data_IF_040938857512
#
_entry.id   IF_040938857512
#
_cell.length_a   1.000
_cell.length_b   1.000
_cell.length_c   1.000
_cell.angle_alpha   90.00
_cell.angle_beta   90.00
_cell.angle_gamma   90.00
#
_symmetry.space_group_name_H-M   'P 1'
#
loop_
_entity.id
_entity.type
_entity.pdbx_description
1 polymer ?
#
# COMPACT_ATOMS: atom_id res chain seq x y z
N UNK A 1 -30.32 -16.73 11.94
CA UNK A 1 -29.68 -17.97 12.52
C UNK A 1 -28.15 -18.22 12.01
N UNK A 2 -27.90 -18.33 13.02
CA UNK A 2 -25.63 -18.26 13.32
C UNK A 2 -25.59 -19.59 12.49
N UNK A 3 -24.87 -20.17 11.51
CA UNK A 3 -24.94 -21.46 11.10
C UNK A 3 -23.20 -21.98 10.55
N UNK A 4 -22.76 -22.52 10.97
CA UNK A 4 -21.39 -22.96 9.87
C UNK A 4 -21.76 -23.18 8.70
N UNK A 5 -20.57 -22.39 7.94
CA UNK A 5 -20.47 -21.88 6.65
C UNK A 5 -20.56 -23.62 5.85
N UNK A 6 -20.08 -24.75 6.24
CA UNK A 6 -20.29 -26.15 5.69
C UNK A 6 -21.66 -26.90 5.73
N UNK A 7 -22.89 -26.13 6.38
CA UNK A 7 -24.13 -26.21 6.61
C UNK A 7 -24.82 -25.64 5.64
N UNK A 8 -24.47 -24.12 5.03
CA UNK A 8 -25.23 -22.88 4.18
C UNK A 8 -25.51 -24.14 2.97
N UNK A 9 -26.71 -23.59 2.42
CA UNK A 9 -27.13 -24.33 0.91
C UNK A 9 -27.26 -23.21 0.17
N UNK A 10 -26.97 -23.41 -1.46
CA UNK A 10 -27.52 -22.43 -1.98
C UNK A 10 -29.08 -22.07 -2.11
N UNK A 11 -28.89 -20.96 -2.03
CA UNK A 11 -30.21 -20.27 -2.06
C UNK A 11 -30.99 -19.48 -0.52
N UNK A 12 -29.83 -19.97 0.17
CA UNK A 12 -29.90 -19.19 1.67
C UNK A 12 -29.49 -17.89 1.30
N UNK A 13 -30.18 -17.00 2.20
CA UNK A 13 -30.05 -15.29 2.26
C UNK A 13 -29.21 -15.40 3.90
N UNK A 14 -28.64 -14.20 3.59
CA UNK A 14 -27.57 -14.21 4.56
C UNK A 14 -28.33 -13.20 5.37
N UNK A 15 -28.59 -13.60 6.91
CA UNK A 15 -29.10 -12.34 7.60
C UNK A 15 -28.30 -11.35 8.12
N UNK A 16 -26.90 -11.12 8.20
CA UNK A 16 -26.14 -10.40 8.45
C UNK A 16 -24.94 -10.38 7.71
N UNK A 17 -24.33 -9.04 7.32
CA UNK A 17 -22.83 -8.77 6.45
C UNK A 17 -21.88 -9.91 7.00
N UNK A 18 -21.26 -10.66 6.08
CA UNK A 18 -20.16 -11.59 6.13
C UNK A 18 -19.12 -11.11 6.49
N UNK A 19 -18.26 -10.88 7.21
CA UNK A 19 -16.62 -10.76 7.18
C UNK A 19 -16.02 -11.72 7.05
N UNK A 20 -14.83 -11.29 6.22
CA UNK A 20 -13.52 -12.41 6.47
C UNK A 20 -12.82 -12.13 7.88
N UNK A 21 -11.89 -12.78 8.41
CA UNK A 21 -11.68 -12.91 10.08
C UNK A 21 -10.45 -11.26 10.01
N UNK A 22 -10.12 -10.76 8.83
CA UNK A 22 -9.29 -9.02 8.94
C UNK A 22 -10.36 -8.14 8.72
N UNK A 23 -11.76 -8.34 8.82
CA UNK A 23 -12.34 -7.37 8.83
C UNK A 23 -12.97 -7.16 7.74
N UNK A 24 -12.24 -7.53 5.93
CA UNK A 24 -12.90 -7.22 5.06
C UNK A 24 -14.23 -7.52 4.95
N UNK A 25 -15.61 -6.53 4.33
CA UNK A 25 -16.41 -7.20 3.69
C UNK A 25 -16.52 -8.16 3.12
N UNK A 26 -17.06 -9.41 2.69
CA UNK A 26 -17.05 -10.52 1.48
C UNK A 26 -18.28 -10.28 0.95
N UNK A 27 -19.27 -10.40 1.76
CA UNK A 27 -21.05 -10.65 1.29
C UNK A 27 -21.89 -10.15 1.83
N UNK A 28 -22.63 -9.45 1.84
CA UNK A 28 -23.39 -8.15 2.49
C UNK A 28 -24.84 -8.91 2.75
N UNK A 29 -24.85 -8.66 4.04
CA UNK A 29 -26.69 -9.03 4.44
C UNK A 29 -28.26 -9.00 3.38
N UNK A 30 -28.67 -9.71 2.80
CA UNK A 30 -29.69 -10.29 2.36
C UNK A 30 -29.05 -10.44 1.14
N UNK A 31 -27.87 -11.07 0.85
CA UNK A 31 -27.52 -11.73 -0.52
C UNK A 31 -27.83 -13.23 -0.17
N UNK A 32 -28.32 -13.68 -1.71
CA UNK A 32 -28.69 -14.65 -1.67
C UNK A 32 -27.65 -15.67 -2.40
N UNK A 33 -27.19 -16.50 -1.28
CA UNK A 33 -25.86 -17.28 -2.00
C UNK A 33 -26.18 -18.27 -2.88
N UNK A 34 -24.86 -18.43 -3.67
CA UNK A 34 -25.11 -18.92 -4.83
C UNK A 34 -24.23 -20.26 -4.08
N UNK A 35 -23.63 -20.80 -4.91
CA UNK A 35 -22.67 -22.52 -4.63
C UNK A 35 -20.96 -22.13 -4.41
N UNK A 36 -21.04 -21.29 -5.81
CA UNK A 36 -19.68 -20.39 -6.02
C UNK A 36 -19.63 -19.36 -4.03
N UNK A 37 -20.56 -18.56 -3.98
CA UNK A 37 -20.54 -17.59 -2.61
C UNK A 37 -20.12 -18.68 -1.20
N UNK A 38 -20.98 -19.70 -1.45
CA UNK A 38 -20.20 -20.68 -0.42
C UNK A 38 -19.02 -21.06 -0.58
N UNK A 39 -18.48 -21.41 -1.36
CA UNK A 39 -17.06 -21.66 -1.56
C UNK A 39 -16.28 -20.68 -1.58
N UNK A 40 -16.38 -19.58 -1.77
CA UNK A 40 -15.57 -18.39 -1.13
C UNK A 40 -15.33 -17.91 0.20
N UNK A 41 -16.72 -18.05 0.85
CA UNK A 41 -16.44 -18.37 2.66
C UNK A 41 -16.03 -19.33 3.17
N UNK A 42 -16.03 -20.14 2.78
CA UNK A 42 -15.16 -21.38 2.82
C UNK A 42 -13.83 -21.38 2.90
N UNK A 43 -13.22 -20.79 1.89
CA UNK A 43 -11.80 -20.71 1.32
C UNK A 43 -11.44 -19.56 2.02
N UNK A 44 -12.34 -18.44 2.42
CA UNK A 44 -11.97 -17.25 3.00
C UNK A 44 -11.80 -17.54 4.91
N UNK A 45 -12.00 -18.98 5.33
CA UNK A 45 -11.81 -19.52 6.52
C UNK A 45 -12.64 -18.13 7.46
N UNK A 46 -14.18 -18.48 6.47
CA UNK A 46 -15.65 -17.70 7.73
C UNK A 46 -15.79 -19.15 7.92
N UNK A 47 -16.04 -19.35 8.99
CA UNK A 47 -16.69 -20.79 9.76
C UNK A 47 -18.06 -20.60 10.13
N UNK A 48 -18.63 -19.44 10.23
CA UNK A 48 -19.82 -19.23 10.34
C UNK A 48 -20.36 -18.09 9.60
N UNK A 49 -21.95 -18.43 9.02
CA UNK A 49 -22.44 -17.21 8.85
C UNK A 49 -24.09 -17.10 9.80
N UNK A 50 -24.98 -15.71 9.31
CA UNK A 50 -26.10 -15.67 10.15
C UNK A 50 -27.14 -15.84 8.36
N UNK A 51 -27.85 -16.74 8.82
CA UNK A 51 -28.91 -16.76 7.36
C UNK A 51 -30.26 -16.78 8.22
N UNK A 52 -30.92 -15.72 7.34
CA UNK A 52 -32.54 -15.76 7.75
C UNK A 52 -33.07 -17.38 7.68
N UNK A 53 -34.09 -17.82 8.66
CA UNK A 53 -34.45 -19.28 7.98
C UNK A 53 -35.75 -18.65 7.44
N UNK A 54 -36.22 -19.88 6.18
CA UNK A 54 -37.07 -19.42 5.62
C UNK A 54 -38.63 -19.13 6.01
N UNK A 55 -38.53 -20.16 7.15
CA UNK A 55 -40.38 -19.06 7.98
C UNK A 55 -40.52 -17.93 8.49
N UNK A 56 -38.90 -17.31 8.81
CA UNK A 56 -39.45 -16.14 9.19
C UNK A 56 -39.60 -14.84 8.52
N UNK A 57 -40.98 -14.38 9.11
CA UNK A 57 -41.38 -12.83 8.67
C UNK A 57 -39.72 -12.16 8.66
N UNK A 58 -39.45 -11.72 7.63
CA UNK A 58 -38.85 -10.69 7.09
C UNK A 58 -39.13 -9.35 8.20
N UNK A 59 -38.17 -8.72 8.72
CA UNK A 59 -38.48 -7.62 10.03
C UNK A 59 -39.35 -6.98 8.78
N UNK A 60 -40.81 -6.05 9.22
CA UNK A 60 -41.11 -4.92 8.55
C UNK A 60 -40.17 -3.95 8.43
N UNK A 61 -40.00 -3.59 7.08
CA UNK A 61 -39.40 -2.44 6.71
C UNK A 61 -39.04 -1.33 7.49
N UNK A 62 -37.71 -1.30 8.29
CA UNK A 62 -37.93 0.07 9.35
C UNK A 62 -38.35 1.11 8.54
N UNK A 63 -39.35 1.71 9.21
CA UNK A 63 -39.73 3.08 8.75
C UNK A 63 -38.78 4.25 8.62
N UNK A 64 -38.85 5.11 7.61
CA UNK A 64 -38.04 5.40 6.90
C UNK A 64 -37.75 6.63 7.96
N UNK A 65 -38.15 6.82 9.31
CA UNK A 65 -37.43 7.86 10.59
C UNK A 65 -36.94 6.54 11.19
N UNK A 66 -36.40 5.41 10.93
CA UNK A 66 -35.64 4.76 11.81
C UNK A 66 -34.44 4.18 11.17
N UNK A 67 -34.42 4.23 9.66
CA UNK A 67 -33.51 4.20 8.72
C UNK A 67 -32.46 5.71 8.47
N UNK A 68 -32.81 6.87 9.05
CA UNK A 68 -31.71 7.62 8.70
C UNK A 68 -30.75 7.69 9.92
N UNK A 69 -31.01 6.65 11.25
CA UNK A 69 -30.05 7.36 12.50
C UNK A 69 -29.20 5.69 11.91
N UNK A 70 -29.12 4.83 11.63
CA UNK A 70 -28.17 3.91 11.36
C UNK A 70 -27.82 3.53 9.69
N UNK A 71 -27.59 4.45 8.74
CA UNK A 71 -27.52 4.18 7.31
C UNK A 71 -25.51 4.72 7.49
N UNK A 72 -24.79 3.89 7.75
CA UNK A 72 -23.17 4.21 7.31
C UNK A 72 -23.72 4.04 5.89
N UNK A 73 -24.20 5.25 4.92
CA UNK A 73 -24.29 5.67 3.93
C UNK A 73 -23.14 6.11 2.83
N UNK A 74 -22.30 5.16 3.03
CA UNK A 74 -21.00 5.69 2.05
C UNK A 74 -22.14 6.77 0.87
N UNK A 75 -21.77 7.87 1.06
CA UNK A 75 -22.67 8.76 0.41
C UNK A 75 -21.94 8.12 -1.56
N UNK A 76 -23.18 8.14 -1.88
CA UNK A 76 -22.83 7.96 -3.82
C UNK A 76 -21.51 9.10 -3.98
N UNK A 77 -21.21 9.45 -3.22
CA UNK A 77 -20.28 11.01 -3.74
C UNK A 77 -18.85 9.86 -3.17
N UNK A 78 -18.58 8.89 -2.32
CA UNK A 78 -17.61 8.62 -2.12
C UNK A 78 -17.39 6.60 -2.71
N UNK A 79 -17.95 6.81 -3.05
CA UNK A 79 -17.92 5.42 -3.59
C UNK A 79 -17.86 5.91 -5.36
N UNK A 80 -18.26 6.93 -5.90
CA UNK A 80 -18.21 7.18 -6.93
C UNK A 80 -16.61 8.02 -7.01
N UNK A 81 -15.78 8.34 -6.11
CA UNK A 81 -14.74 9.34 -5.85
C UNK A 81 -13.25 7.66 -5.89
N UNK A 82 -14.04 6.62 -4.83
CA UNK A 82 -13.22 5.70 -5.08
C UNK A 82 -13.25 4.76 -6.29
N UNK A 83 -14.22 4.66 -7.07
CA UNK A 83 -14.00 3.98 -8.79
C UNK A 83 -13.37 5.39 -9.70
N UNK A 84 -13.00 6.34 -9.24
CA UNK A 84 -12.30 7.23 -10.01
C UNK A 84 -10.83 7.39 -9.60
N UNK A 85 -10.47 7.10 -8.94
CA UNK A 85 -9.22 6.60 -8.18
C UNK A 85 -8.83 5.03 -8.56
N UNK A 86 -9.65 4.62 -8.41
CA UNK A 86 -9.11 3.04 -9.00
C UNK A 86 -8.96 3.26 -10.33
N UNK A 87 -9.64 4.21 -11.28
CA UNK A 87 -9.63 3.76 -12.89
C UNK A 87 -8.37 4.96 -13.32
N UNK A 88 -7.82 5.85 -12.68
CA UNK A 88 -7.46 6.43 -12.66
C UNK A 88 -5.58 5.75 -12.50
N UNK A 89 -5.63 4.97 -11.30
CA UNK A 89 -4.53 4.15 -10.86
C UNK A 89 -4.41 3.41 -12.21
N UNK A 90 -5.25 2.82 -13.09
CA UNK A 90 -5.12 1.70 -14.04
C UNK A 90 -4.59 2.37 -14.92
N UNK A 91 -5.18 3.97 -15.35
CA UNK A 91 -4.55 4.28 -16.86
C UNK A 91 -2.66 4.72 -16.10
N UNK A 92 -2.70 4.86 -14.83
CA UNK A 92 -1.59 4.89 -14.60
C UNK A 92 -0.50 3.69 -15.00
N UNK A 93 -0.67 2.38 -14.49
CA UNK A 93 -0.31 1.11 -14.83
C UNK A 93 -0.16 1.07 -16.27
N UNK A 94 -1.08 1.47 -17.41
CA UNK A 94 -1.26 1.37 -18.45
C UNK A 94 -0.07 2.10 -18.97
N UNK A 95 -0.08 3.30 -18.84
CA UNK A 95 1.10 4.41 -19.06
C UNK A 95 2.56 3.86 -18.65
N UNK A 96 2.80 3.17 -17.25
CA UNK A 96 4.35 3.08 -17.29
C UNK A 96 4.65 1.97 -17.96
N UNK A 97 3.67 0.98 -18.52
CA UNK A 97 3.76 0.00 -19.29
C UNK A 97 4.19 0.31 -20.90
N UNK A 98 3.45 1.29 -21.33
CA UNK A 98 3.70 1.96 -22.56
C UNK A 98 5.01 2.51 -22.38
N UNK A 99 5.57 3.36 -21.78
CA UNK A 99 6.42 4.20 -21.07
C UNK A 99 7.63 3.10 -21.32
N UNK A 100 7.76 1.93 -20.65
CA UNK A 100 8.83 0.96 -20.72
C UNK A 100 9.09 -0.23 -22.10
N UNK A 101 7.69 0.18 -22.66
CA UNK A 101 7.49 -0.64 -24.01
C UNK A 101 8.54 0.47 -24.99
N UNK A 102 8.27 2.24 -24.71
CA UNK A 102 8.67 2.95 -25.50
C UNK A 102 10.22 3.17 -25.33
N UNK A 103 10.97 3.08 -23.92
CA UNK A 103 12.13 3.07 -23.47
C UNK A 103 12.92 1.82 -23.98
N UNK A 104 12.29 0.85 -24.25
CA UNK A 104 12.91 -0.99 -24.60
C UNK A 104 13.72 -0.47 -26.21
N UNK A 105 12.11 0.03 -27.10
CA UNK A 105 12.24 0.16 -28.57
C UNK A 105 12.75 1.71 -28.77
N UNK A 106 12.71 2.84 -28.49
CA UNK A 106 13.26 3.96 -28.91
C UNK A 106 14.51 4.78 -28.07
N UNK A 107 15.00 3.79 -27.07
CA UNK A 107 15.85 4.09 -25.72
C UNK A 107 15.74 5.65 -25.29
N UNK A 108 14.67 6.29 -25.37
CA UNK A 108 14.36 7.58 -24.92
C UNK A 108 12.55 7.41 -24.34
N UNK A 109 11.82 8.28 -23.83
CA UNK A 109 10.84 8.67 -23.68
C UNK A 109 9.93 9.87 -23.63
N UNK A 110 8.71 10.16 -23.81
CA UNK A 110 8.35 11.45 -23.97
C UNK A 110 7.89 11.96 -22.23
N UNK A 111 8.34 13.24 -22.28
CA UNK A 111 8.09 13.37 -20.83
C UNK A 111 6.41 14.35 -20.25
N UNK A 112 5.97 14.22 -21.80
CA UNK A 112 4.37 14.44 -21.59
C UNK A 112 3.84 13.54 -21.76
N UNK A 113 4.37 13.06 -21.76
CA UNK A 113 3.21 11.18 -21.92
C UNK A 113 3.87 10.80 -20.21
N UNK A 114 4.39 10.91 -20.24
CA UNK A 114 4.74 10.50 -18.52
C UNK A 114 3.30 11.43 -17.44
N UNK A 115 3.82 12.44 -17.40
CA UNK A 115 2.93 13.56 -17.11
C UNK A 115 1.77 13.26 -17.09
N UNK A 116 0.77 12.48 -18.74
CA UNK A 116 -0.10 12.60 -18.51
C UNK A 116 -0.90 11.11 -17.82
N UNK A 117 -0.13 9.87 -17.93
CA UNK A 117 -0.04 9.08 -17.17
C UNK A 117 -0.09 8.83 -15.79
N UNK A 118 0.46 9.84 -14.97
CA UNK A 118 0.56 9.86 -13.41
C UNK A 118 0.22 10.76 -12.91
N UNK A 119 0.33 12.50 -13.61
CA UNK A 119 -0.68 13.85 -12.69
C UNK A 119 -2.04 13.66 -12.46
N UNK A 120 -2.59 12.37 -13.66
CA UNK A 120 -4.32 12.58 -12.73
C UNK A 120 -4.49 11.90 -11.77
N UNK A 121 -3.89 10.74 -11.87
CA UNK A 121 -3.62 9.93 -10.18
C UNK A 121 -3.07 10.84 -9.14
N UNK A 122 -1.86 11.35 -9.09
CA UNK A 122 -1.55 11.96 -7.91
C UNK A 122 -3.00 13.41 -7.96
N UNK A 123 -3.49 14.26 -8.68
CA UNK A 123 -4.45 15.09 -8.80
C UNK A 123 -5.68 14.51 -7.83
N UNK A 124 -5.93 13.37 -8.09
CA UNK A 124 -7.27 12.94 -7.21
C UNK A 124 -6.55 12.02 -6.04
N UNK A 125 -5.41 11.59 -5.54
CA UNK A 125 -5.39 10.66 -4.36
C UNK A 125 -4.92 12.38 -3.25
N UNK A 126 -4.63 13.50 -4.48
CA UNK A 126 -4.39 14.53 -3.17
C UNK A 126 -5.26 14.64 -2.27
N UNK A 127 -6.81 14.44 -1.96
CA UNK A 127 -7.20 14.68 -1.62
C UNK A 127 -7.85 13.46 -0.28
N UNK A 128 -6.94 12.17 -0.54
CA UNK A 128 -7.33 10.86 -0.48
C UNK A 128 -6.46 11.18 1.54
N UNK A 129 -7.72 11.07 2.45
CA UNK A 129 -7.53 10.79 3.54
C UNK A 129 -6.88 9.79 4.17
N UNK A 130 -6.86 8.72 4.13
CA UNK A 130 -6.72 7.32 4.24
C UNK A 130 -6.01 6.57 3.03
N UNK A 131 -4.38 7.20 3.05
CA UNK A 131 -3.46 6.49 2.26
C UNK A 131 -3.16 5.46 2.61
N UNK A 132 -3.32 4.80 3.63
CA UNK A 132 -2.62 3.59 4.05
C UNK A 132 -3.65 2.43 3.63
N UNK A 133 -5.30 2.67 3.54
CA UNK A 133 -6.22 1.80 2.74
C UNK A 133 -6.29 1.99 1.58
N UNK A 134 -6.16 2.39 0.62
CA UNK A 134 -5.79 3.27 -0.98
C UNK A 134 -4.27 2.39 -1.08
N UNK A 135 -3.40 2.55 -0.55
CA UNK A 135 -2.19 1.76 -1.16
C UNK A 135 -2.46 0.01 -0.94
N UNK A 136 -3.01 -0.47 0.17
CA UNK A 136 -3.49 -1.57 0.34
C UNK A 136 -4.72 -1.85 -0.69
N UNK A 137 -5.52 -1.52 -1.16
CA UNK A 137 -6.62 -1.61 -2.09
C UNK A 137 -5.78 -1.71 -3.20
N UNK A 138 -4.93 -1.30 -3.76
CA UNK A 138 -4.43 -1.15 -5.04
C UNK A 138 -3.28 -1.93 -5.59
N UNK A 139 -2.97 -2.78 -4.15
CA UNK A 139 -2.16 -3.91 -4.29
C UNK A 139 -2.78 -5.32 -5.23
N UNK A 140 -3.20 -5.45 -6.71
CA UNK A 140 -2.96 -6.86 -7.05
C UNK A 140 -2.04 -7.59 -7.80
N UNK A 141 -2.43 -8.62 -8.37
CA UNK A 141 -1.57 -9.73 -8.03
C UNK A 141 -0.67 -9.87 -9.78
N UNK A 142 -1.07 -9.26 -10.49
CA UNK A 142 -0.67 -9.12 -12.24
C UNK A 142 0.06 -7.89 -12.31
N UNK A 143 1.23 -8.18 -12.79
CA UNK A 143 1.80 -7.28 -13.92
C UNK A 143 2.67 -6.47 -12.80
N UNK A 144 3.22 -7.50 -11.39
CA UNK A 144 4.07 -6.17 -10.28
C UNK A 144 4.92 -5.35 -10.96
N UNK A 145 6.07 -5.61 -11.61
CA UNK A 145 6.27 -3.99 -11.72
C UNK A 145 6.03 -3.01 -12.13
N UNK A 146 4.86 -2.68 -12.67
CA UNK A 146 4.11 -1.86 -13.23
C UNK A 146 3.58 -1.52 -12.12
N UNK A 147 3.07 -1.81 -11.26
CA UNK A 147 2.42 -1.72 -10.01
C UNK A 147 3.20 -0.72 -9.06
N UNK A 148 4.64 -1.88 -8.68
CA UNK A 148 5.47 -1.13 -7.91
C UNK A 148 5.80 0.36 -8.15
N UNK A 149 6.02 0.43 -9.26
CA UNK A 149 6.25 1.77 -10.34
C UNK A 149 5.31 2.57 -9.80
N UNK A 150 4.25 2.66 -10.24
CA UNK A 150 2.86 3.47 -9.54
C UNK A 150 2.99 3.80 -8.36
N UNK A 151 3.22 2.77 -7.23
CA UNK A 151 3.00 2.63 -6.03
C UNK A 151 3.84 3.61 -5.77
N UNK A 152 5.44 3.75 -5.97
CA UNK A 152 6.24 3.89 -5.64
C UNK A 152 6.14 6.03 -6.20
N UNK A 153 5.69 5.99 -6.96
CA UNK A 153 5.21 7.08 -7.30
C UNK A 153 4.16 7.59 -6.21
N UNK A 154 2.85 7.74 -6.16
CA UNK A 154 2.23 7.57 -5.45
C UNK A 154 2.47 7.74 -3.88
N UNK A 155 3.87 7.30 -3.18
CA UNK A 155 4.38 6.95 -2.15
C UNK A 155 5.28 8.45 -1.78
N UNK A 156 5.95 8.54 -2.46
CA UNK A 156 7.13 9.26 -3.35
C UNK A 156 6.19 10.99 -3.28
N UNK A 157 5.09 11.03 -3.90
CA UNK A 157 4.20 12.55 -4.02
C UNK A 157 3.65 12.49 -2.48
N UNK A 158 3.50 11.90 -1.67
CA UNK A 158 3.17 11.87 -0.32
C UNK A 158 4.24 12.33 0.52
N UNK A 159 5.01 11.51 0.35
CA UNK A 159 6.43 12.05 1.21
C UNK A 159 6.96 13.31 1.13
N UNK A 160 6.56 13.91 -0.21
CA UNK A 160 6.88 14.85 -0.33
C UNK A 160 6.08 16.58 0.25
N UNK A 161 5.01 15.63 -0.04
CA UNK A 161 3.12 17.05 0.48
C UNK A 161 4.12 16.84 1.88
N UNK A 162 4.10 15.92 2.45
CA UNK A 162 4.33 15.78 4.28
C UNK A 162 5.54 16.48 4.59
N UNK A 163 6.80 16.18 3.95
CA UNK A 163 7.90 17.05 3.82
C UNK A 163 7.92 18.73 3.43
N UNK A 164 6.42 19.32 3.51
CA UNK A 164 5.75 20.61 3.02
C UNK A 164 6.17 21.15 1.64
N UNK A 165 6.73 20.34 0.84
CA UNK A 165 7.30 21.12 -0.14
C UNK A 165 5.99 21.22 -1.05
N UNK A 166 6.23 21.72 -1.96
CA UNK A 166 5.17 22.54 -3.37
C UNK A 166 4.27 21.61 -4.08
N UNK A 167 3.39 21.46 -4.30
CA UNK A 167 2.61 20.91 -5.61
C UNK A 167 3.05 20.57 -6.45
N UNK A 168 4.66 21.28 -7.24
CA UNK A 168 5.08 21.17 -8.35
C UNK A 168 6.25 19.97 -7.71
N UNK A 169 7.12 20.43 -7.32
CA UNK A 169 7.96 19.80 -6.35
C UNK A 169 7.34 17.85 -6.03
N UNK A 170 6.25 18.01 -5.50
CA UNK A 170 5.50 17.04 -5.12
C UNK A 170 5.09 15.93 -6.11
N UNK A 171 4.72 16.42 -7.43
CA UNK A 171 4.80 16.12 -8.58
C UNK A 171 6.19 15.25 -9.04
N UNK A 172 6.77 16.52 -8.90
CA UNK A 172 8.45 15.87 -9.58
C UNK A 172 8.42 14.78 -8.71
N UNK A 173 8.64 14.16 -7.70
CA UNK A 173 8.54 13.49 -6.57
C UNK A 173 7.73 12.21 -7.00
N UNK A 174 6.72 12.50 -7.67
CA UNK A 174 5.31 11.43 -7.76
C UNK A 174 6.26 10.71 -9.33
N UNK A 175 6.61 12.02 -9.78
CA UNK A 175 6.95 11.24 -11.30
C UNK A 175 8.42 10.62 -11.50
N UNK A 176 9.37 10.89 -10.44
CA UNK A 176 10.71 10.49 -10.30
C UNK A 176 10.67 9.07 -9.09
N UNK A 177 9.68 8.96 -8.60
CA UNK A 177 9.01 7.56 -7.80
C UNK A 177 8.48 6.26 -9.18
N UNK A 178 7.73 7.02 -10.32
CA UNK A 178 6.90 6.43 -11.18
C UNK A 178 7.90 5.02 -12.22
N UNK A 179 9.58 6.54 -12.19
CA UNK A 179 10.10 6.19 -13.47
C UNK A 179 11.50 5.71 -12.98
N UNK A 180 11.64 5.30 -11.34
CA UNK A 180 12.54 4.81 -10.75
C UNK A 180 13.28 3.56 -11.22
N UNK A 181 13.09 2.55 -11.82
CA UNK A 181 12.96 1.65 -12.57
C UNK A 181 12.76 1.23 -13.84
N UNK A 182 12.94 2.26 -14.73
CA UNK A 182 12.69 2.12 -16.31
C UNK A 182 13.82 1.65 -16.91
N UNK A 183 15.04 1.52 -16.18
CA UNK A 183 16.20 0.96 -16.82
C UNK A 183 16.02 -0.52 -16.44
N UNK A 184 15.01 -1.39 -16.50
CA UNK A 184 14.85 -2.87 -15.60
C UNK A 184 14.36 -2.74 -17.59
N UNK A 185 13.83 -2.38 -18.10
CA UNK A 185 13.82 -2.34 -19.66
C UNK A 185 14.96 -3.30 -20.62
N UNK A 186 16.00 -3.00 -20.03
CA UNK A 186 16.99 -3.35 -20.46
C UNK A 186 18.06 -4.45 -20.04
N UNK A 187 17.34 -4.84 -18.91
CA UNK A 187 18.01 -5.94 -18.38
C UNK A 187 17.18 -7.48 -18.71
N UNK A 188 18.12 -8.07 -19.06
CA UNK A 188 17.74 -9.69 -19.95
C UNK A 188 16.16 -9.93 -18.65
N UNK A 189 14.92 -10.61 -19.82
CA UNK A 189 13.75 -10.81 -18.75
C UNK A 189 13.93 -12.69 -17.69
N UNK A 190 14.90 -13.09 -18.75
CA UNK A 190 15.20 -13.98 -17.90
C UNK A 190 15.99 -13.99 -16.71
N UNK A 191 16.58 -12.97 -16.13
CA UNK A 191 17.66 -13.19 -14.97
C UNK A 191 16.20 -11.78 -14.08
N UNK A 192 15.37 -11.16 -14.96
CA UNK A 192 14.04 -10.28 -13.73
C UNK A 192 13.20 -11.04 -14.26
N UNK A 193 12.83 -12.61 -13.99
CA UNK A 193 11.66 -13.62 -13.75
C UNK A 193 12.12 -14.55 -13.37
N UNK A 194 13.73 -14.68 -12.95
CA UNK A 194 13.93 -15.94 -12.57
C UNK A 194 13.41 -16.42 -10.93
N UNK A 195 12.34 -17.52 -11.16
CA UNK A 195 11.87 -18.04 -9.94
C UNK A 195 13.07 -18.28 -8.82
N UNK A 196 14.22 -18.64 -9.22
CA UNK A 196 15.29 -19.51 -7.61
C UNK A 196 16.24 -17.69 -7.62
N UNK A 197 17.11 -18.30 -6.96
CA UNK A 197 17.88 -17.25 -6.12
C UNK A 197 18.97 -16.68 -7.62
N UNK A 198 19.42 -15.36 -7.71
CA UNK A 198 19.99 -14.78 -8.58
C UNK A 198 21.49 -15.27 -7.79
N UNK A 199 22.37 -15.42 -9.16
CA UNK A 199 23.92 -15.59 -8.86
C UNK A 199 24.20 -14.22 -8.92
N UNK A 200 25.89 -14.26 -8.34
CA UNK A 200 26.21 -12.94 -8.05
C UNK A 200 25.92 -11.69 -9.45
N UNK A 201 26.55 -12.63 -10.47
CA UNK A 201 26.51 -11.88 -11.85
C UNK A 201 25.53 -11.49 -11.96
N UNK A 202 24.61 -12.24 -12.25
CA UNK A 202 22.90 -12.16 -12.44
C UNK A 202 22.68 -10.67 -11.50
N UNK A 203 23.15 -10.79 -9.89
CA UNK A 203 22.33 -9.65 -9.64
C UNK A 203 23.40 -8.31 -9.94
N UNK A 204 24.41 -8.25 -10.36
CA UNK A 204 25.49 -7.30 -10.87
C UNK A 204 24.77 -7.08 -11.88
N UNK A 205 24.29 -7.91 -12.90
CA UNK A 205 23.69 -6.99 -14.05
C UNK A 205 22.48 -6.58 -14.14
N UNK A 206 21.60 -6.93 -12.85
CA UNK A 206 20.36 -6.24 -12.65
C UNK A 206 20.49 -5.28 -11.67
N UNK A 207 21.74 -4.84 -10.91
CA UNK A 207 22.19 -3.29 -10.52
C UNK A 207 22.67 -2.22 -11.91
N UNK A 208 22.51 -2.93 -12.77
CA UNK A 208 23.02 -1.92 -14.00
C UNK A 208 21.38 -1.08 -14.63
N UNK A 209 20.36 -1.50 -13.71
CA UNK A 209 18.89 -0.59 -14.66
C UNK A 209 19.25 0.52 -13.80
N UNK A 210 19.94 0.97 -13.16
CA UNK A 210 20.25 2.49 -12.61
C UNK A 210 21.02 3.36 -13.28
N UNK A 211 21.97 2.74 -13.55
CA UNK A 211 22.74 3.58 -14.87
C UNK A 211 21.71 3.17 -16.81
N UNK A 212 21.52 2.25 -16.66
CA UNK A 212 20.15 2.68 -18.01
C UNK A 212 19.12 3.40 -18.02
N UNK A 213 18.24 3.62 -16.70
CA UNK A 213 17.83 4.22 -16.27
C UNK A 213 17.73 5.70 -16.43
N UNK A 214 19.13 6.18 -15.79
CA UNK A 214 19.53 7.37 -16.00
C UNK A 214 19.84 8.23 -17.43
N UNK A 215 20.47 6.73 -17.97
CA UNK A 215 21.19 7.19 -19.61
C UNK A 215 19.46 7.33 -20.20
N UNK A 216 18.27 6.70 -20.26
CA UNK A 216 17.07 6.86 -20.62
C UNK A 216 16.75 8.44 -20.27
N UNK A 217 16.34 8.96 -19.04
CA UNK A 217 16.02 9.58 -18.78
C UNK A 217 16.72 10.84 -18.98
N UNK A 218 17.90 11.11 -19.21
CA UNK A 218 19.07 12.05 -19.24
C UNK A 218 18.68 12.42 -21.12
N UNK A 219 18.76 11.22 -21.51
CA UNK A 219 18.39 11.79 -22.87
C UNK A 219 16.67 11.72 -23.83
N UNK A 220 15.69 11.82 -22.41
CA UNK A 220 14.44 12.30 -22.68
C UNK A 220 14.58 13.31 -22.66
N UNK A 221 15.52 14.56 -21.41
CA UNK A 221 15.55 15.64 -21.52
C UNK A 221 14.77 15.90 -19.83
N UNK A 222 14.45 14.88 -19.10
CA UNK A 222 14.30 14.74 -17.82
C UNK A 222 14.88 15.63 -16.95
N UNK A 223 14.38 16.64 -15.87
CA UNK A 223 14.78 17.16 -14.63
C UNK A 223 16.36 16.16 -14.39
N UNK A 224 16.91 17.05 -13.38
CA UNK A 224 17.97 16.30 -12.98
C UNK A 224 17.40 15.76 -11.73
N UNK A 225 16.45 16.36 -11.40
CA UNK A 225 15.89 15.37 -9.74
C UNK A 225 15.14 13.87 -10.10
N UNK A 226 14.39 14.02 -11.40
CA UNK A 226 14.18 12.57 -12.10
C UNK A 226 15.54 11.86 -12.49
N UNK A 227 15.93 12.22 -12.81
CA UNK A 227 17.73 11.78 -13.37
C UNK A 227 17.93 10.67 -12.39
N UNK A 228 18.39 11.73 -11.36
CA UNK A 228 19.46 11.61 -9.64
C UNK A 228 18.43 10.01 -9.47
N UNK A 229 17.35 10.31 -9.08
CA UNK A 229 16.29 9.34 -8.21
C UNK A 229 16.36 8.23 -9.18
N UNK A 230 16.63 8.15 -10.71
CA UNK A 230 16.63 6.73 -10.98
C UNK A 230 18.19 5.47 -10.74
N UNK A 231 18.75 7.00 -11.09
CA UNK A 231 20.79 6.36 -10.69
C UNK A 231 20.99 5.91 -9.15
N UNK A 232 20.27 6.68 -8.48
CA UNK A 232 20.60 6.23 -6.90
C UNK A 232 19.64 6.30 -6.03
N UNK A 233 18.63 5.18 -6.43
CA UNK A 233 17.69 4.97 -5.31
C UNK A 233 18.00 3.67 -4.75
N UNK A 234 18.90 3.36 -5.35
CA UNK A 234 19.31 1.69 -4.43
C UNK A 234 20.88 2.31 -3.56
N UNK A 235 20.80 3.79 -3.41
CA UNK A 235 22.10 3.81 -2.64
C UNK A 235 21.66 3.80 -1.21
N UNK A 236 22.50 3.60 0.03
CA UNK A 236 22.34 3.40 1.09
C UNK A 236 23.23 5.04 2.06
N UNK A 237 22.46 5.40 3.04
CA UNK A 237 22.81 6.17 3.74
C UNK A 237 24.59 6.08 4.17
N UNK A 238 24.57 4.78 4.97
CA UNK A 238 25.91 4.59 5.41
C UNK A 238 27.04 4.05 4.09
N UNK A 239 26.36 4.47 2.58
CA UNK A 239 27.05 3.87 1.28
C UNK A 239 27.32 2.89 1.43
N UNK A 240 26.39 1.62 1.74
CA UNK A 240 26.23 0.00 1.48
C UNK A 240 25.60 -0.11 0.07
N UNK A 241 24.92 0.68 -0.30
CA UNK A 241 23.86 0.68 -1.58
C UNK A 241 25.48 0.60 -3.02
N UNK A 242 24.04 0.72 -4.11
CA UNK A 242 25.07 1.01 -5.13
C UNK A 242 24.27 1.88 -6.60
N UNK A 243 24.81 2.73 -7.46
CA UNK A 243 26.00 2.19 -7.94
C UNK A 243 27.23 3.15 -7.70
N UNK A 244 27.20 4.18 -7.19
CA UNK A 244 28.47 5.07 -6.63
C UNK A 244 28.79 4.83 -5.47
N UNK A 245 28.17 3.93 -4.27
CA UNK A 245 28.06 3.92 -2.97
C UNK A 245 28.48 5.25 -2.12
N UNK A 246 27.47 5.95 -2.67
CA UNK A 246 27.64 7.60 -1.98
C UNK A 246 26.77 7.26 -0.49
N UNK A 247 27.08 8.37 0.26
CA UNK A 247 26.39 8.28 2.11
C UNK A 247 26.31 10.11 1.59
N UNK A 248 25.34 9.90 2.53
CA UNK A 248 24.69 10.63 3.28
C UNK A 248 24.43 11.56 2.15
N UNK A 249 24.73 12.95 2.23
CA UNK A 249 24.28 14.07 1.76
C UNK A 249 25.00 14.37 0.29
N UNK A 250 25.95 13.39 0.06
CA UNK A 250 26.42 13.20 -0.88
C UNK A 250 24.66 12.01 -2.06
N UNK A 251 24.04 11.73 -1.12
CA UNK A 251 23.20 11.11 -2.35
C UNK A 251 22.30 12.41 -2.06
N UNK A 252 21.03 12.24 -3.98
CA UNK A 252 20.90 13.39 -4.06
C UNK A 252 18.88 13.20 -3.02
N UNK A 253 18.28 14.66 -3.04
CA UNK A 253 17.25 14.24 -1.84
C UNK A 253 16.46 13.65 -2.66
N UNK A 254 15.78 14.03 -4.00
CA UNK A 254 14.74 13.26 -4.38
C UNK A 254 15.30 11.25 -4.53
N UNK A 255 16.40 11.12 -4.78
CA UNK A 255 16.61 10.01 -4.28
C UNK A 255 16.69 9.30 -3.16
N UNK A 256 16.56 10.06 -1.73
CA UNK A 256 16.15 9.57 -0.94
C UNK A 256 15.11 9.58 -0.68
N UNK A 257 14.03 10.72 -1.25
CA UNK A 257 12.76 9.97 -1.22
C UNK A 257 11.99 8.82 -1.36
N UNK A 258 12.77 9.09 -2.62
CA UNK A 258 12.17 7.37 -4.01
C UNK A 258 12.84 6.16 -3.03
N UNK A 259 13.74 5.93 -2.48
CA UNK A 259 14.70 5.17 -1.76
C UNK A 259 13.72 4.58 -0.85
N UNK A 260 12.90 5.35 0.01
CA UNK A 260 12.22 5.47 1.42
C UNK A 260 10.79 4.47 0.71
N UNK A 261 10.44 5.38 -0.36
CA UNK A 261 8.97 4.63 -1.21
C UNK A 261 9.05 3.39 -1.59
N UNK A 262 10.53 2.95 -2.18
CA UNK A 262 10.76 1.96 -2.81
C UNK A 262 10.80 0.66 -2.24
N UNK A 263 11.55 0.83 -0.71
CA UNK A 263 11.57 -0.06 -0.08
C UNK A 263 10.48 -0.81 1.07
N UNK A 264 9.31 0.28 1.02
CA UNK A 264 8.21 0.64 1.98
C UNK A 264 7.31 -0.37 0.41
N UNK A 265 6.96 -0.10 -0.21
CA UNK A 265 6.30 -0.54 -1.76
C UNK A 265 6.86 -2.07 -2.00
N UNK A 266 8.13 -2.36 -1.40
CA UNK A 266 8.89 -3.57 -1.90
C UNK A 266 8.06 -4.81 -0.88
N UNK A 267 8.28 -4.03 0.38
CA UNK A 267 7.95 -4.83 1.68
C UNK A 267 5.84 -5.20 1.73
N UNK A 268 5.31 -4.23 1.17
CA UNK A 268 4.08 -4.68 1.22
C UNK A 268 3.71 -5.68 0.03
N UNK A 269 4.18 -5.57 -1.02
CA UNK A 269 3.96 -6.53 -2.15
C UNK A 269 4.92 -7.86 -1.94
N UNK A 270 6.12 -8.09 -1.36
CA UNK A 270 6.33 -9.42 -1.74
C UNK A 270 5.82 -10.40 -0.51
N UNK A 271 4.44 -10.22 -0.75
CA UNK A 271 3.87 -10.94 0.47
C UNK A 271 2.71 -11.93 -0.19
N UNK A 272 2.41 -12.36 -1.22
CA UNK A 272 1.65 -12.91 -2.04
C UNK A 272 1.90 -14.64 -1.73
N UNK A 273 3.03 -14.85 -0.64
CA UNK A 273 3.23 -16.26 -0.38
C UNK A 273 3.66 -16.59 0.70
N UNK A 274 3.85 -15.59 1.60
CA UNK A 274 3.64 -15.87 2.93
C UNK A 274 2.67 -14.56 3.63
N UNK A 275 1.89 -15.13 4.45
CA UNK A 275 0.65 -14.59 5.75
C UNK A 275 0.80 -12.83 5.43
N UNK A 276 0.09 -12.35 4.73
CA UNK A 276 0.05 -11.27 5.07
C UNK A 276 0.95 -10.86 6.44
N UNK A 277 1.88 -10.18 6.30
CA UNK A 277 2.82 -9.75 7.28
C UNK A 277 1.90 -8.49 7.83
N UNK A 278 1.73 -8.00 9.03
CA UNK A 278 1.21 -6.72 9.58
C UNK A 278 1.92 -5.51 9.05
N UNK A 279 0.78 -4.51 8.44
CA UNK A 279 1.52 -3.19 8.07
C UNK A 279 2.37 -2.67 9.39
N UNK A 280 2.28 -2.81 10.54
CA UNK A 280 3.02 -2.65 11.66
C UNK A 280 4.56 -2.74 11.43
N UNK A 281 4.53 -4.73 11.01
CA UNK A 281 6.33 -5.10 10.84
C UNK A 281 6.39 -4.12 10.17
N UNK A 282 6.16 -3.86 8.73
CA UNK A 282 6.61 -3.20 7.68
C UNK A 282 6.79 -1.77 8.21
N UNK A 283 6.12 -0.72 9.54
CA UNK A 283 6.57 0.35 9.44
C UNK A 283 8.20 -0.22 10.20
N UNK A 284 7.75 -1.14 11.41
CA UNK A 284 9.07 -1.24 12.33
C UNK A 284 10.06 -1.78 11.13
N UNK A 285 10.25 -2.68 10.57
CA UNK A 285 11.54 -2.78 9.81
C UNK A 285 11.50 -1.36 8.81
N UNK A 286 10.89 -0.33 7.96
CA UNK A 286 11.14 0.39 7.74
C UNK A 286 12.32 1.48 8.73
N UNK A 287 12.07 1.49 10.17
CA UNK A 287 12.27 2.73 11.03
C UNK A 287 13.33 1.77 11.27
N UNK A 288 13.43 0.76 11.73
CA UNK A 288 15.48 -0.07 11.82
C UNK A 288 16.33 0.20 10.40
N UNK A 289 15.14 0.28 8.71
CA UNK A 289 16.64 0.96 8.33
C UNK A 289 17.13 2.09 8.08
N UNK A 290 15.89 3.07 9.10
CA UNK A 290 16.31 4.62 9.44
C UNK A 290 18.19 4.10 10.12
N UNK A 291 18.47 3.79 10.79
CA UNK A 291 19.61 3.64 11.40
C UNK A 291 20.35 3.00 10.81
N UNK A 292 20.39 3.34 9.08
CA UNK A 292 21.72 3.43 8.36
C UNK A 292 21.84 3.08 7.03
N UNK A 293 20.74 2.53 6.77
CA UNK A 293 20.09 1.99 5.11
C UNK A 293 19.15 3.86 4.55
N UNK A 294 18.37 4.06 5.16
CA UNK A 294 17.65 5.27 4.92
C UNK A 294 18.02 6.53 5.54
N UNK A 295 17.64 7.48 4.65
CA UNK A 295 17.64 8.89 5.54
C UNK A 295 16.76 8.89 6.63
N UNK A 296 17.04 9.15 8.15
CA UNK A 296 16.63 9.32 9.03
C UNK A 296 15.19 10.16 9.37
N UNK A 297 15.15 11.50 8.94
CA UNK A 297 14.43 12.62 8.38
C UNK A 297 13.50 12.11 7.79
N UNK A 298 13.19 11.45 6.16
CA UNK A 298 12.62 11.15 5.34
C UNK A 298 11.61 10.11 5.84
N UNK A 299 12.19 8.90 6.42
CA UNK A 299 11.59 7.95 7.18
C UNK A 299 11.06 8.14 8.10
N UNK A 300 11.35 8.77 9.10
CA UNK A 300 10.32 9.67 10.25
C UNK A 300 9.18 10.22 9.50
N UNK A 301 9.21 11.19 8.83
CA UNK A 301 7.99 11.81 8.34
C UNK A 301 7.27 11.21 7.43
N UNK A 302 7.27 9.85 6.88
CA UNK A 302 6.59 8.98 6.35
C UNK A 302 5.69 7.88 7.39
N UNK A 303 6.51 7.41 8.40
CA UNK A 303 6.33 6.88 9.77
C UNK A 303 5.40 7.97 10.36
N UNK A 304 5.16 9.02 10.55
CA UNK A 304 4.49 9.87 11.37
C UNK A 304 3.37 9.90 10.65
N UNK A 305 3.31 10.06 9.38
CA UNK A 305 2.01 10.21 9.07
C UNK A 305 1.25 8.62 8.00
N UNK A 306 2.11 7.63 8.77
CA UNK A 306 1.12 6.71 8.18
C UNK A 306 0.70 5.66 9.52
N UNK A 307 1.02 6.33 10.76
CA UNK A 307 0.91 6.31 12.38
C UNK A 307 -0.56 6.34 12.90
N UNK A 308 -1.40 7.43 12.23
CA UNK A 308 -2.28 8.51 12.80
C UNK A 308 -3.70 7.41 11.95
N UNK A 309 -3.50 6.82 11.02
CA UNK A 309 -4.38 5.98 10.17
C UNK A 309 -4.81 4.79 11.01
N UNK A 310 -3.94 4.31 12.15
CA UNK A 310 -4.24 3.33 13.07
C UNK A 310 -5.36 3.81 14.09
N UNK A 311 -5.70 4.99 14.53
CA UNK A 311 -6.87 5.84 15.42
C UNK A 311 -7.64 4.60 15.19
N UNK A 312 -8.86 4.44 16.08
CA UNK A 312 -9.94 3.48 16.05
C UNK A 312 -9.72 1.91 15.31
N UNK A 313 -8.28 1.56 14.93
CA UNK A 313 -8.24 0.42 14.26
C UNK A 313 -8.29 -0.78 15.86
N UNK A 314 -8.28 -1.88 15.53
CA UNK A 314 -8.13 -2.76 16.64
C UNK A 314 -6.62 -3.58 16.43
N UNK A 315 -6.50 -3.87 17.57
CA UNK A 315 -4.73 -4.33 18.13
C UNK A 315 -5.26 -5.83 18.65
N UNK A 316 -3.79 -6.69 18.56
CA UNK A 316 -3.72 -7.47 19.38
C UNK A 316 -2.24 -7.76 19.68
N UNK A 317 -2.39 -7.95 21.51
CA UNK A 317 -1.12 -8.18 21.93
C UNK A 317 -0.91 -9.48 21.82
N UNK A 318 0.72 -9.61 21.93
CA UNK A 318 1.08 -10.61 22.27
C UNK A 318 0.87 -11.94 23.55
N UNK A 319 -0.23 -11.46 24.52
CA UNK A 319 -1.03 -12.32 25.64
C UNK A 319 -2.51 -12.66 25.07
N UNK A 320 -2.78 -12.33 23.36
CA UNK A 320 -4.44 -12.66 22.48
C UNK A 320 -5.00 -11.54 23.48
N UNK A 321 -4.72 -10.25 23.80
CA UNK A 321 -6.13 -9.56 24.22
C UNK A 321 -6.39 -8.79 22.92
N UNK A 322 -7.16 -8.01 22.50
CA UNK A 322 -8.11 -7.12 21.60
C UNK A 322 -8.47 -5.93 22.34
N UNK A 323 -7.94 -4.83 21.62
CA UNK A 323 -8.10 -3.49 22.33
C UNK A 323 -8.55 -2.52 21.16
N UNK A 324 -8.89 -1.35 21.18
CA UNK A 324 -8.56 -0.34 19.99
C UNK A 324 -7.88 0.89 20.38
N UNK A 325 -7.06 1.02 18.90
CA UNK A 325 -6.14 2.15 19.40
C UNK A 325 -7.08 3.64 19.62
N UNK A 326 -6.84 4.25 20.70
CA UNK A 326 -7.37 5.65 21.20
C UNK A 326 -6.64 6.79 20.70
N UNK A 327 -5.20 6.39 20.67
CA UNK A 327 -4.36 7.88 20.15
C UNK A 327 -2.97 7.05 19.88
N UNK A 328 -2.05 7.62 19.30
CA UNK A 328 -0.85 7.50 19.04
C UNK A 328 0.13 7.76 19.44
N UNK A 329 1.26 7.68 19.80
CA UNK A 329 2.23 8.36 20.13
C UNK A 329 3.56 9.05 19.58
N UNK A 330 3.52 10.10 19.63
CA UNK A 330 4.59 10.84 18.76
C UNK A 330 6.41 10.30 18.85
N UNK A 331 6.03 10.06 20.14
CA UNK A 331 7.89 9.84 20.66
C UNK A 331 8.10 8.23 20.85
N UNK A 332 6.81 7.42 20.59
CA UNK A 332 7.47 5.85 20.24
C UNK A 332 5.91 5.54 19.68
N UNK A 333 6.28 5.63 18.09
CA UNK A 333 5.71 5.21 17.08
C UNK A 333 4.77 4.19 17.31
N UNK A 334 5.21 2.91 17.72
CA UNK A 334 4.78 1.64 17.84
C UNK A 334 3.97 1.03 19.08
N UNK A 335 4.11 2.36 20.43
CA UNK A 335 3.16 1.88 21.62
C UNK A 335 2.16 3.12 21.68
N UNK A 336 0.64 2.77 21.32
CA UNK A 336 -0.25 3.68 21.43
C UNK A 336 -1.19 3.32 22.37
N UNK A 337 -1.75 4.19 23.23
CA UNK A 337 -2.83 4.63 24.20
C UNK A 337 -4.40 3.15 23.63
N UNK A 338 -4.56 2.14 24.06
CA UNK A 338 -5.01 1.38 23.69
C UNK A 338 -6.58 1.26 24.73
N UNK A 339 -7.41 1.39 23.96
CA UNK A 339 -8.28 0.94 24.73
C UNK A 339 -9.32 -0.55 25.11
N UNK A 340 -9.01 -1.28 26.37
CA UNK A 340 -9.31 -2.96 26.26
C UNK A 340 -10.66 -2.87 26.95
N UNK A 341 -11.70 -2.85 27.05
CA UNK A 341 -13.07 -2.92 27.16
C UNK A 341 -13.19 -1.82 28.19
N UNK A 342 -13.22 -0.57 28.41
CA UNK A 342 -13.28 0.16 28.36
C UNK A 342 -12.03 0.70 29.74
N UNK A 343 -10.81 0.19 30.00
CA UNK A 343 -9.98 0.28 30.09
C UNK A 343 -8.62 1.04 29.14
N UNK A 344 -8.42 2.28 29.39
CA UNK A 344 -7.03 2.86 29.29
C UNK A 344 -5.69 2.71 29.44
N UNK A 345 -4.65 1.97 28.75
CA UNK A 345 -3.23 1.44 28.67
C UNK A 345 -3.06 2.03 27.86
N UNK A 346 -1.90 2.95 28.38
CA UNK A 346 -0.68 3.61 27.95
C UNK A 346 0.38 2.41 27.06
N UNK A 347 0.59 1.88 25.88
CA UNK A 347 1.61 1.03 25.43
C UNK A 347 3.00 1.35 26.04
N UNK A 348 3.01 2.72 25.54
CA UNK A 348 4.60 3.41 26.52
C UNK A 348 5.18 3.48 27.53
N UNK A 349 4.27 2.95 28.61
CA UNK A 349 4.38 3.10 30.01
C UNK A 349 4.34 1.28 30.09
N UNK A 350 3.97 0.56 30.02
CA UNK A 350 3.70 -0.57 29.78
C UNK A 350 4.28 -1.56 28.73
N UNK A 351 5.79 -1.18 29.00
CA UNK A 351 6.88 -2.23 28.57
C UNK A 351 7.04 -3.72 28.30
N UNK A 352 6.19 -4.56 29.10
CA UNK A 352 5.73 -5.92 29.32
C UNK A 352 4.86 -5.92 28.67
N UNK A 353 3.90 -5.28 28.07
CA UNK A 353 2.75 -5.45 26.52
C UNK A 353 4.04 -5.79 25.72
N UNK A 354 3.53 -5.83 24.36
CA UNK A 354 3.75 -6.09 22.69
C UNK A 354 2.43 -6.29 22.38
N UNK A 355 2.42 -5.22 20.74
CA UNK A 355 1.29 -5.49 19.94
C UNK A 355 1.82 -6.15 19.02
N UNK A 356 0.92 -7.63 19.13
CA UNK A 356 1.78 -8.32 17.91
C UNK A 356 0.48 -7.89 16.22
N UNK A 357 -0.57 -7.77 16.57
CA UNK A 357 -0.94 -7.12 15.27
C UNK A 357 -1.65 -6.25 15.21
N UNK A 358 -2.22 -5.09 13.56
CA UNK A 358 -3.00 -4.13 13.73
C UNK A 358 -4.01 -4.63 12.92
N UNK A 359 -5.41 -4.87 13.09
CA UNK A 359 -6.20 -4.85 11.99
C UNK A 359 -6.32 -3.57 11.02
N UNK A 360 -5.70 -3.59 9.95
CA UNK A 360 -6.23 -2.67 9.53
C UNK A 360 -7.09 -2.85 8.21
#
# INVERSE_FOLDING_TARGET
LLIPTKNVRAGDCLGTDAFHPSGLLVLSAGTLLSAADIEKLQRLGIDKVDIVPPDGEAPPPATAAAAEAYSFSSEPKEAAREKAVIAAYQEAVDGIKITFEQALEEGFISPEQVARGFNPLAGRVHEEKDVVSLLLVLNNRDDYTYQHSVQVGMISYYIAKWMGQTEEEALLAGRAGYLHDIGKCRIDRGILQKPSRLTAEEYDEIKKHTVFGYDILKRSGFPEEITMAALQHHERFDGSGYPLKLRREAIHPMAKIVAVADIYSAMISTRVYQKKRDLLYVLRELYRCSFGELDPEITQVFIRHMIPNFINKKIQLLTGEIGTIVMTNPSDFFRPLVNFDGEFVDLSERRDLEVEHIFV
#
